data_IF_813967852790
#
_entry.id   IF_813967852790
#
_cell.length_a   1.000
_cell.length_b   1.000
_cell.length_c   1.000
_cell.angle_alpha   90.00
_cell.angle_beta   90.00
_cell.angle_gamma   90.00
#
_symmetry.space_group_name_H-M   'P 1'
#
loop_
_entity.id
_entity.type
_entity.pdbx_description
1 polymer ?
#
# COMPACT_ATOMS: atom_id res chain seq x y z
N UNK A 1 -23.37 -7.51 -43.36
CA UNK A 1 -23.13 -7.69 -42.21
C UNK A 1 -23.86 -6.93 -40.93
N UNK A 2 -24.46 -8.06 -40.69
CA UNK A 2 -25.91 -7.71 -39.57
C UNK A 2 -25.32 -7.22 -38.22
N UNK A 3 -25.80 -6.13 -38.03
CA UNK A 3 -25.59 -5.17 -36.79
C UNK A 3 -26.35 -5.95 -35.68
N UNK A 4 -25.96 -7.06 -35.30
CA UNK A 4 -25.85 -7.30 -34.00
C UNK A 4 -25.85 -6.49 -32.43
N UNK A 5 -26.86 -6.17 -32.50
CA UNK A 5 -26.77 -4.74 -31.60
C UNK A 5 -26.80 -5.62 -30.28
N UNK A 6 -25.74 -5.68 -29.78
CA UNK A 6 -25.97 -6.32 -28.14
C UNK A 6 -26.19 -5.69 -27.15
N UNK A 7 -27.39 -6.47 -26.85
CA UNK A 7 -28.16 -5.94 -25.69
C UNK A 7 -27.24 -5.78 -24.17
N UNK A 8 -27.24 -4.48 -23.46
CA UNK A 8 -26.38 -4.32 -22.32
C UNK A 8 -26.77 -5.34 -21.70
N UNK A 9 -26.40 -6.16 -20.74
CA UNK A 9 -26.06 -7.20 -19.76
C UNK A 9 -26.71 -6.69 -18.75
N UNK A 10 -28.28 -7.66 -18.22
CA UNK A 10 -29.22 -6.85 -17.05
C UNK A 10 -29.93 -8.61 -17.43
N UNK A 11 -30.45 -8.28 -15.99
CA UNK A 11 -31.48 -9.46 -15.86
C UNK A 11 -32.87 -8.66 -14.59
N UNK A 12 -33.93 -8.27 -15.53
CA UNK A 12 -35.24 -7.86 -15.36
C UNK A 12 -35.71 -8.68 -13.84
N UNK A 13 -35.79 -10.33 -14.48
CA UNK A 13 -36.37 -10.84 -13.24
C UNK A 13 -35.64 -10.48 -11.89
N UNK A 14 -34.52 -10.46 -12.04
CA UNK A 14 -33.68 -10.17 -10.51
C UNK A 14 -34.10 -8.78 -10.21
N UNK A 15 -34.06 -7.55 -10.83
CA UNK A 15 -34.39 -6.27 -10.13
C UNK A 15 -35.90 -6.26 -9.94
N UNK A 16 -36.44 -6.67 -10.48
CA UNK A 16 -38.55 -7.21 -9.90
C UNK A 16 -38.08 -7.68 -8.47
N UNK A 17 -37.45 -8.91 -8.42
CA UNK A 17 -37.35 -9.86 -7.25
C UNK A 17 -36.52 -8.81 -6.33
N UNK A 18 -35.46 -7.96 -6.43
CA UNK A 18 -35.19 -7.03 -5.34
C UNK A 18 -35.89 -6.04 -5.29
N UNK A 19 -36.77 -4.84 -6.29
CA UNK A 19 -37.78 -4.29 -5.57
C UNK A 19 -38.99 -5.08 -4.59
N UNK A 20 -39.89 -6.03 -5.00
CA UNK A 20 -40.55 -6.53 -4.80
C UNK A 20 -40.34 -7.16 -3.09
N UNK A 21 -39.27 -7.76 -3.09
CA UNK A 21 -38.63 -7.83 -1.74
C UNK A 21 -38.24 -6.93 -1.38
N UNK A 22 -38.08 -5.74 -1.26
CA UNK A 22 -37.56 -4.61 -0.27
C UNK A 22 -38.57 -3.79 0.03
N UNK A 23 -39.81 -4.07 -0.71
CA UNK A 23 -40.89 -3.68 -0.47
C UNK A 23 -42.22 -4.37 0.66
N UNK A 24 -41.29 -6.17 0.51
CA UNK A 24 -41.76 -6.84 1.97
C UNK A 24 -41.30 -6.86 2.92
N UNK A 25 -39.62 -6.67 2.55
CA UNK A 25 -38.77 -6.82 3.60
C UNK A 25 -38.82 -5.76 5.16
N UNK A 26 -40.07 -4.65 4.21
CA UNK A 26 -40.39 -3.73 5.50
C UNK A 26 -38.96 -2.66 6.13
N UNK A 27 -37.97 -2.66 5.66
CA UNK A 27 -36.63 -2.01 6.24
C UNK A 27 -35.96 -2.85 7.28
N UNK A 28 -36.05 -3.95 6.96
CA UNK A 28 -35.32 -4.90 7.89
C UNK A 28 -33.62 -4.91 7.60
N UNK A 29 -32.29 -5.36 7.96
CA UNK A 29 -31.32 -6.27 8.33
C UNK A 29 -31.13 -6.28 6.59
N UNK A 30 -31.61 -7.06 5.74
CA UNK A 30 -31.55 -7.06 4.35
C UNK A 30 -31.92 -6.39 3.66
N UNK A 31 -33.04 -5.47 4.13
CA UNK A 31 -32.90 -4.08 2.99
C UNK A 31 -32.13 -3.41 3.34
N UNK A 32 -31.15 -3.17 4.59
CA UNK A 32 -30.19 -1.97 4.70
C UNK A 32 -28.91 -2.83 4.34
N UNK A 33 -28.63 -4.01 3.54
CA UNK A 33 -27.37 -4.97 2.88
C UNK A 33 -27.63 -4.52 1.41
N UNK A 34 -29.02 -4.49 1.01
CA UNK A 34 -29.15 -4.16 0.17
C UNK A 34 -29.07 -2.50 -0.63
N UNK A 35 -29.59 -1.77 0.00
CA UNK A 35 -29.28 -0.47 -0.06
C UNK A 35 -27.89 -0.30 0.19
N UNK A 36 -26.67 -0.96 0.81
CA UNK A 36 -25.33 -0.80 0.39
C UNK A 36 -24.37 -1.46 -0.30
N UNK A 37 -25.44 -2.26 -1.33
CA UNK A 37 -24.83 -3.06 -2.55
C UNK A 37 -25.22 -2.45 -3.65
N UNK A 38 -26.82 -1.61 -3.48
CA UNK A 38 -26.88 -0.72 -4.85
C UNK A 38 -27.15 0.78 -5.09
N UNK A 39 -26.91 1.05 -5.92
CA UNK A 39 -27.53 2.44 -6.29
C UNK A 39 -28.30 2.32 -7.15
N UNK A 40 -28.91 3.53 -7.56
CA UNK A 40 -30.05 3.85 -8.71
C UNK A 40 -29.87 3.06 -10.15
N UNK A 41 -28.23 3.54 -10.68
CA UNK A 41 -27.82 3.38 -11.71
C UNK A 41 -27.04 2.21 -11.66
N UNK A 42 -27.32 0.53 -10.62
CA UNK A 42 -27.68 -0.50 -10.88
C UNK A 42 -28.22 -1.24 -11.68
N UNK A 43 -29.36 -0.55 -11.61
CA UNK A 43 -30.53 -0.97 -12.82
C UNK A 43 -30.58 -0.84 -13.48
N UNK A 44 -30.90 -1.67 -14.88
CA UNK A 44 -31.11 -1.60 -16.52
C UNK A 44 -32.70 -0.71 -16.38
N UNK A 45 -33.26 -1.29 -16.02
CA UNK A 45 -34.43 -0.45 -16.12
C UNK A 45 -34.87 0.96 -15.61
N UNK A 46 -35.16 1.58 -16.39
CA UNK A 46 -35.62 3.54 -16.30
C UNK A 46 -36.38 3.55 -14.78
N UNK A 47 -37.92 2.84 -14.93
CA UNK A 47 -38.62 2.63 -14.03
C UNK A 47 -38.61 2.16 -12.58
N UNK A 48 -37.31 0.86 -12.92
CA UNK A 48 -36.59 0.28 -11.88
C UNK A 48 -35.85 1.15 -11.37
N UNK A 49 -35.04 1.72 -11.52
CA UNK A 49 -34.01 2.78 -11.21
C UNK A 49 -34.98 3.98 -9.99
N UNK A 50 -36.04 4.23 -10.92
CA UNK A 50 -36.75 5.13 -10.21
C UNK A 50 -38.06 4.66 -9.11
N UNK A 51 -38.14 3.93 -9.32
CA UNK A 51 -38.36 3.05 -7.86
C UNK A 51 -37.82 3.08 -6.58
N UNK A 52 -36.53 2.49 -7.09
CA UNK A 52 -35.42 1.69 -5.81
C UNK A 52 -35.18 3.26 -5.17
N UNK A 53 -35.01 4.79 -6.31
CA UNK A 53 -34.44 5.83 -5.45
C UNK A 53 -36.07 6.23 -4.68
N UNK A 54 -37.00 6.01 -4.89
CA UNK A 54 -38.07 6.06 -4.22
C UNK A 54 -38.55 5.42 -2.72
N UNK A 55 -37.88 4.11 -3.01
CA UNK A 55 -37.60 3.38 -1.94
C UNK A 55 -36.58 4.20 -0.78
N UNK A 56 -35.45 4.16 -1.47
CA UNK A 56 -34.27 5.05 -0.73
C UNK A 56 -34.51 6.22 0.20
N UNK A 57 -34.98 7.21 -0.55
CA UNK A 57 -36.18 7.96 0.10
C UNK A 57 -37.04 7.97 1.12
N UNK A 58 -37.43 6.56 1.14
CA UNK A 58 -38.48 6.69 2.06
C UNK A 58 -37.92 6.47 3.43
N UNK A 59 -36.98 5.32 3.48
CA UNK A 59 -35.79 4.92 4.35
C UNK A 59 -35.19 5.47 4.80
N UNK A 60 -34.61 6.66 4.03
CA UNK A 60 -33.75 8.36 4.71
C UNK A 60 -34.86 8.72 5.74
N UNK A 61 -36.02 8.86 5.25
CA UNK A 61 -37.04 9.70 6.19
C UNK A 61 -37.73 8.35 7.42
N UNK A 62 -37.30 7.51 7.34
CA UNK A 62 -37.54 6.07 8.37
C UNK A 62 -39.15 6.54 8.19
N UNK A 63 -39.81 5.98 6.88
CA UNK A 63 -41.20 6.23 6.56
C UNK A 63 -41.42 4.76 5.91
N UNK A 64 -42.58 4.18 6.01
CA UNK A 64 -42.97 2.45 5.22
C UNK A 64 -42.63 2.63 4.01
N UNK A 65 -42.13 1.05 3.70
CA UNK A 65 -41.81 0.97 2.81
C UNK A 65 -42.64 -0.02 1.80
N UNK A 66 -44.04 0.39 1.01
CA UNK A 66 -45.15 -0.27 1.05
C UNK A 66 -45.38 0.15 -0.69
N UNK A 67 -46.39 -1.19 -1.00
CA UNK A 67 -46.81 -0.15 -3.07
C UNK A 67 -47.62 0.95 -2.68
N UNK A 68 -48.09 1.46 -1.63
CA UNK A 68 -49.34 2.46 -1.44
C UNK A 68 -48.10 3.49 -1.40
N UNK A 69 -47.73 3.72 -0.47
CA UNK A 69 -46.65 4.89 0.55
C UNK A 69 -45.89 5.45 -0.90
N UNK A 70 -45.27 4.07 -1.79
CA UNK A 70 -44.64 4.39 -2.65
C UNK A 70 -45.01 4.80 -4.04
N UNK A 71 -46.57 4.69 -4.43
CA UNK A 71 -47.58 5.30 -5.60
C UNK A 71 -47.31 6.50 -5.14
N UNK A 72 -47.92 7.20 -4.42
CA UNK A 72 -47.62 8.62 -4.07
C UNK A 72 -46.72 9.19 -3.87
N UNK A 73 -45.35 8.71 -3.39
CA UNK A 73 -44.33 9.14 -3.64
C UNK A 73 -43.51 9.50 -5.43
N UNK A 74 -44.00 8.95 -5.62
CA UNK A 74 -43.74 8.06 -7.37
C UNK A 74 -44.48 9.32 -8.47
N UNK A 75 -45.81 9.56 -7.71
CA UNK A 75 -46.89 10.33 -8.94
C UNK A 75 -46.32 11.39 -8.00
N UNK A 76 -46.35 11.77 -6.67
CA UNK A 76 -45.65 13.20 -6.71
C UNK A 76 -44.52 13.82 -7.68
N UNK A 77 -44.07 13.12 -8.02
CA UNK A 77 -42.32 13.26 -8.58
C UNK A 77 -42.65 13.06 -10.03
N UNK A 78 -43.66 12.85 -10.62
CA UNK A 78 -44.01 12.78 -12.33
C UNK A 78 -42.87 11.88 -12.74
N UNK A 79 -42.05 10.81 -12.11
CA UNK A 79 -41.74 9.55 -12.56
C UNK A 79 -42.35 8.63 -13.36
N UNK A 80 -42.02 8.23 -14.32
CA UNK A 80 -42.29 6.84 -14.89
C UNK A 80 -42.19 5.48 -13.96
N UNK A 81 -42.87 4.90 -13.45
CA UNK A 81 -42.46 3.84 -12.59
C UNK A 81 -43.82 2.67 -12.99
N UNK A 82 -44.66 2.64 -14.11
CA UNK A 82 -45.42 1.37 -14.24
C UNK A 82 -46.94 1.77 -13.71
N UNK A 83 -46.81 2.52 -12.32
CA UNK A 83 -48.05 2.24 -11.94
C UNK A 83 -48.54 1.82 -10.65
N UNK A 84 -49.45 1.92 -10.15
CA UNK A 84 -49.57 1.01 -8.55
C UNK A 84 -50.15 -0.17 -8.98
N UNK A 85 -50.51 -0.87 -10.16
CA UNK A 85 -50.69 -2.01 -10.43
C UNK A 85 -49.19 -2.79 -10.60
N UNK A 86 -48.37 -1.96 -11.16
CA UNK A 86 -47.04 -2.72 -11.21
C UNK A 86 -46.36 -2.54 -10.23
N UNK A 87 -46.25 -2.12 -8.90
CA UNK A 87 -45.58 -2.21 -7.88
C UNK A 87 -46.30 -3.27 -6.81
N UNK A 88 -48.20 -3.69 -7.02
CA UNK A 88 -48.70 -4.54 -6.80
C UNK A 88 -48.21 -5.99 -7.03
N UNK A 89 -47.79 -5.84 -8.38
CA UNK A 89 -47.42 -7.46 -9.14
C UNK A 89 -45.86 -7.21 -8.82
N UNK A 90 -44.74 -6.77 -8.73
CA UNK A 90 -43.44 -6.53 -8.42
C UNK A 90 -43.59 -7.46 -6.95
N UNK A 91 -44.12 -6.79 -5.98
CA UNK A 91 -44.28 -7.74 -4.54
C UNK A 91 -45.18 -8.84 -4.49
N UNK A 92 -46.13 -9.56 -5.50
CA UNK A 92 -46.71 -10.36 -5.47
C UNK A 92 -46.18 -11.63 -6.30
N UNK A 93 -45.19 -11.37 -7.76
CA UNK A 93 -44.22 -12.20 -8.10
C UNK A 93 -42.59 -12.16 -7.27
N UNK A 94 -42.49 -11.56 -6.11
CA UNK A 94 -41.58 -12.05 -5.77
C UNK A 94 -40.93 -13.36 -4.82
N UNK A 95 -39.98 -14.19 -5.98
CA UNK A 95 -40.49 -15.10 -5.10
C UNK A 95 -39.68 -15.66 -3.84
N UNK A 96 -39.30 -15.36 -3.17
CA UNK A 96 -38.84 -15.37 -1.57
C UNK A 96 -37.92 -14.08 -1.05
N UNK A 97 -38.30 -13.36 -0.07
CA UNK A 97 -37.61 -12.34 0.23
C UNK A 97 -36.38 -13.14 1.40
N UNK A 98 -36.50 -14.39 1.33
CA UNK A 98 -34.90 -14.53 2.25
C UNK A 98 -33.97 -15.09 1.17
N UNK A 99 -33.91 -14.73 -0.27
CA UNK A 99 -32.97 -14.40 -1.20
C UNK A 99 -32.69 -13.36 -1.94
N UNK A 100 -32.96 -11.78 -0.93
CA UNK A 100 -33.27 -10.50 -1.45
C UNK A 100 -31.72 -9.98 -1.35
N UNK A 101 -30.85 -10.71 -0.84
CA UNK A 101 -29.43 -9.88 -1.14
C UNK A 101 -28.61 -10.60 -2.52
N UNK A 102 -28.95 -12.07 -2.28
CA UNK A 102 -28.51 -12.94 -3.78
C UNK A 102 -29.35 -11.97 -4.98
N UNK A 103 -30.40 -11.68 -4.86
CA UNK A 103 -31.47 -11.50 -6.14
C UNK A 103 -30.11 -9.92 -6.32
N UNK A 104 -29.89 -9.44 -5.24
CA UNK A 104 -29.23 -7.96 -5.33
C UNK A 104 -27.57 -8.23 -5.67
N UNK A 105 -26.71 -9.30 -5.13
CA UNK A 105 -25.87 -9.13 -6.07
C UNK A 105 -25.73 -9.34 -7.85
N UNK A 106 -27.18 -9.93 -7.78
CA UNK A 106 -27.31 -10.75 -9.52
C UNK A 106 -27.11 -8.96 -10.42
N UNK A 107 -28.15 -8.85 -10.01
CA UNK A 107 -28.38 -6.90 -10.16
C UNK A 107 -26.98 -5.78 -10.09
N UNK A 108 -26.40 -6.56 -9.12
CA UNK A 108 -25.09 -5.58 -8.91
C UNK A 108 -23.80 -6.10 -10.21
N UNK A 109 -24.04 -7.35 -10.38
CA UNK A 109 -23.25 -7.71 -11.47
C UNK A 109 -23.37 -7.64 -12.55
N UNK A 110 -24.57 -7.49 -13.37
CA UNK A 110 -24.79 -7.39 -13.96
C UNK A 110 -24.75 -5.64 -14.63
N UNK A 111 -24.53 -4.61 -13.35
CA UNK A 111 -24.09 -3.31 -13.31
C UNK A 111 -23.17 -3.11 -13.37
N UNK A 112 -22.10 -4.00 -12.91
CA UNK A 112 -20.73 -3.70 -12.86
C UNK A 112 -19.99 -3.89 -15.08
N UNK A 113 -20.67 -5.11 -15.23
CA UNK A 113 -20.49 -5.93 -16.45
C UNK A 113 -20.81 -4.22 -17.43
N UNK A 114 -22.57 -3.67 -17.38
CA UNK A 114 -22.76 -2.69 -18.14
C UNK A 114 -21.71 -1.39 -17.93
N UNK A 115 -21.29 -0.93 -16.91
CA UNK A 115 -20.01 0.01 -16.82
C UNK A 115 -18.73 -0.37 -17.03
N UNK A 116 -18.30 -1.78 -17.11
CA UNK A 116 -17.00 -1.66 -17.41
C UNK A 116 -17.08 -1.75 -19.32
N UNK A 117 -18.28 -2.13 -19.74
CA UNK A 117 -19.03 -2.01 -20.93
C UNK A 117 -18.52 -0.43 -21.28
N UNK A 118 -19.53 0.19 -20.83
CA UNK A 118 -19.08 1.79 -21.05
C UNK A 118 -17.57 2.11 -20.93
N UNK A 119 -17.18 2.28 -20.22
CA UNK A 119 -15.44 2.56 -19.82
C UNK A 119 -14.93 1.62 -20.88
N UNK A 120 -15.00 0.56 -21.52
CA UNK A 120 -13.91 0.64 -22.66
C UNK A 120 -14.91 0.47 -23.90
N UNK A 121 -16.01 1.01 -23.83
CA UNK A 121 -16.49 2.00 -25.59
C UNK A 121 -15.83 3.30 -25.18
N UNK A 122 -15.63 4.33 -24.23
CA UNK A 122 -14.86 5.30 -23.79
C UNK A 122 -13.19 4.89 -24.44
N UNK A 123 -12.66 4.41 -23.87
CA UNK A 123 -11.56 3.85 -23.88
C UNK A 123 -11.37 3.86 -25.67
N UNK A 124 -12.33 2.76 -26.30
CA UNK A 124 -12.57 2.70 -27.77
C UNK A 124 -12.41 3.94 -28.50
N UNK A 125 -13.50 4.85 -28.06
CA UNK A 125 -13.57 6.38 -28.63
C UNK A 125 -12.23 7.08 -28.61
N UNK A 126 -11.78 7.30 -27.55
CA UNK A 126 -10.66 7.88 -27.46
C UNK A 126 -9.53 7.58 -28.35
N UNK A 127 -9.41 6.11 -28.69
CA UNK A 127 -8.51 5.73 -30.02
C UNK A 127 -8.49 6.08 -31.32
N UNK A 128 -9.57 6.29 -31.30
CA UNK A 128 -9.93 6.39 -32.32
C UNK A 128 -10.24 7.99 -32.76
N UNK A 129 -10.06 8.65 -31.63
CA UNK A 129 -10.22 10.34 -31.62
C UNK A 129 -8.93 11.33 -32.35
N UNK A 130 -9.24 12.11 -33.26
CA UNK A 130 -8.13 12.70 -33.53
C UNK A 130 -8.86 14.30 -32.87
N UNK A 131 -7.47 13.84 -31.76
CA UNK A 131 -7.46 14.77 -30.85
C UNK A 131 -5.22 15.29 -30.92
N UNK A 132 -4.97 16.26 -29.94
CA UNK A 132 -3.75 16.74 -29.94
C UNK A 132 -3.20 15.40 -29.21
N UNK A 133 -3.97 14.86 -28.27
CA UNK A 133 -2.89 13.68 -27.63
C UNK A 133 -2.06 12.74 -28.10
N UNK A 134 -1.26 12.30 -27.78
CA UNK A 134 -0.16 11.18 -28.02
C UNK A 134 -0.59 9.98 -28.00
N UNK A 135 0.01 8.69 -28.23
CA UNK A 135 -0.19 8.02 -28.43
C UNK A 135 -0.14 7.27 -26.59
N UNK A 136 0.87 7.72 -26.15
CA UNK A 136 1.13 7.14 -25.06
C UNK A 136 0.08 8.11 -23.73
N UNK A 137 -0.50 8.94 -24.04
CA UNK A 137 -1.09 9.79 -23.38
C UNK A 137 -2.58 9.27 -23.32
N UNK A 138 -2.60 8.97 -24.55
CA UNK A 138 -4.37 7.92 -25.00
C UNK A 138 -4.12 6.34 -24.07
N UNK A 139 -2.69 6.03 -24.34
CA UNK A 139 -2.58 4.80 -23.42
C UNK A 139 -2.69 4.74 -21.85
N UNK A 140 -1.87 5.59 -21.25
CA UNK A 140 -2.16 6.28 -19.81
C UNK A 140 -3.62 6.86 -19.20
N UNK A 141 -4.54 7.13 -20.61
CA UNK A 141 -5.69 7.27 -20.07
C UNK A 141 -6.83 6.38 -19.94
N UNK A 142 -6.33 5.13 -20.63
CA UNK A 142 -7.27 3.89 -20.86
C UNK A 142 -6.46 3.35 -19.70
N UNK A 143 -5.37 3.40 -19.25
CA UNK A 143 -4.98 2.51 -18.07
C UNK A 143 -5.65 3.23 -16.61
N UNK A 144 -5.76 4.28 -16.69
CA UNK A 144 -6.81 4.80 -15.68
C UNK A 144 -8.21 4.38 -15.70
N UNK A 145 -8.84 4.13 -16.72
CA UNK A 145 -10.08 4.05 -17.53
C UNK A 145 -10.34 2.53 -16.73
N UNK A 146 -9.32 1.74 -17.09
CA UNK A 146 -9.17 0.43 -16.14
C UNK A 146 -9.20 0.14 -14.87
N UNK A 147 -8.47 1.10 -14.01
CA UNK A 147 -8.60 0.98 -12.37
C UNK A 147 -9.96 1.18 -12.07
N UNK A 148 -10.83 2.27 -12.97
CA UNK A 148 -11.99 2.92 -12.04
C UNK A 148 -12.93 1.47 -12.45
N UNK A 149 -12.86 0.65 -13.62
CA UNK A 149 -13.40 -0.53 -13.79
C UNK A 149 -13.35 -1.29 -12.25
N UNK A 150 -12.34 -1.55 -12.08
CA UNK A 150 -11.89 -2.42 -11.23
C UNK A 150 -11.49 -1.74 -9.81
N UNK A 151 -11.99 -0.60 -9.18
CA UNK A 151 -12.14 0.25 -8.41
C UNK A 151 -13.98 0.03 -7.77
N UNK A 152 -14.73 0.17 -9.06
CA UNK A 152 -16.09 -0.10 -9.28
C UNK A 152 -16.49 -1.43 -8.85
N UNK A 153 -15.80 -2.27 -9.37
CA UNK A 153 -16.39 -3.82 -9.10
C UNK A 153 -15.72 -3.77 -7.09
N UNK A 154 -14.95 -3.17 -6.49
CA UNK A 154 -15.14 -3.49 -5.11
C UNK A 154 -15.42 -2.48 -4.45
N UNK A 155 -16.19 -1.59 -5.27
CA UNK A 155 -17.43 -0.67 -4.66
C UNK A 155 -18.19 -1.61 -3.84
N UNK A 156 -18.98 -2.48 -3.95
CA UNK A 156 -19.48 -3.05 -3.67
C UNK A 156 -18.97 -3.63 -2.33
N UNK A 157 -17.79 -4.04 -2.08
CA UNK A 157 -17.23 -4.87 -1.28
C UNK A 157 -16.43 -4.29 -0.19
N UNK A 158 -17.00 -3.06 -0.25
CA UNK A 158 -16.28 -1.83 1.18
C UNK A 158 -17.38 -2.42 2.42
N UNK A 159 -16.29 -3.06 3.07
CA UNK A 159 -16.74 -3.45 4.05
C UNK A 159 -17.58 -2.31 5.11
N UNK A 160 -18.71 -2.12 5.51
CA UNK A 160 -19.58 -1.00 6.07
C UNK A 160 -18.81 -1.33 7.18
N UNK A 161 -19.53 -0.80 8.65
CA UNK A 161 -20.05 -0.76 9.95
C UNK A 161 -19.99 -2.13 10.06
N UNK A 162 -18.78 -3.17 11.37
CA UNK A 162 -19.28 -4.94 11.56
C UNK A 162 -19.75 -4.26 13.06
N UNK A 163 -20.49 -5.24 13.46
CA UNK A 163 -20.89 -5.40 14.73
C UNK A 163 -19.59 -5.51 15.49
N UNK A 164 -19.54 -5.45 16.78
CA UNK A 164 -18.55 -5.52 18.00
C UNK A 164 -18.82 -7.27 18.32
N UNK A 165 -19.81 -8.17 17.41
CA UNK A 165 -19.36 -9.53 17.66
C UNK A 165 -19.43 -10.09 16.54
N UNK A 166 -19.34 -9.74 15.18
CA UNK A 166 -18.47 -9.93 13.80
C UNK A 166 -17.31 -9.61 14.42
N UNK A 167 -16.65 -8.88 14.61
CA UNK A 167 -15.23 -8.14 14.66
C UNK A 167 -14.80 -9.21 16.12
N UNK A 168 -14.79 -9.92 17.11
CA UNK A 168 -14.48 -10.54 18.41
C UNK A 168 -14.79 -12.05 17.62
N UNK A 169 -15.41 -12.30 16.77
CA UNK A 169 -15.18 -13.64 16.02
C UNK A 169 -13.97 -13.94 15.59
N UNK A 170 -13.96 -12.69 14.17
CA UNK A 170 -12.53 -12.72 13.90
C UNK A 170 -11.04 -12.91 14.59
N UNK A 171 -11.37 -11.84 15.37
CA UNK A 171 -10.51 -11.54 16.54
C UNK A 171 -10.17 -12.78 17.07
N UNK A 172 -10.94 -13.77 17.65
CA UNK A 172 -10.39 -15.03 18.43
C UNK A 172 -10.16 -15.99 17.57
N UNK A 173 -10.31 -16.05 15.87
CA UNK A 173 -10.08 -16.76 15.58
C UNK A 173 -8.20 -16.18 14.84
N UNK A 174 -8.36 -15.17 14.86
CA UNK A 174 -6.93 -14.23 14.71
C UNK A 174 -6.14 -14.55 16.14
N UNK A 175 -6.39 -14.43 16.98
CA UNK A 175 -5.89 -14.69 18.57
C UNK A 175 -5.31 -16.46 18.29
N UNK A 176 -6.28 -17.36 18.02
CA UNK A 176 -5.75 -19.11 18.30
C UNK A 176 -4.74 -18.98 17.00
N UNK A 177 -4.44 -18.64 15.55
CA UNK A 177 -3.46 -18.78 15.43
C UNK A 177 -2.26 -17.61 16.04
N UNK A 178 -2.57 -17.38 16.81
CA UNK A 178 -1.05 -16.41 17.36
C UNK A 178 -0.43 -17.26 18.51
N UNK A 179 -1.48 -18.18 18.77
CA UNK A 179 -0.82 -18.83 20.32
C UNK A 179 -0.67 -19.73 19.48
N UNK A 180 -0.63 -20.61 18.72
CA UNK A 180 -0.12 -21.59 17.86
C UNK A 180 1.25 -21.42 17.82
N UNK A 181 2.33 -22.32 18.70
CA UNK A 181 3.86 -22.18 18.22
C UNK A 181 4.24 -22.64 16.69
N UNK A 182 3.93 -23.15 15.89
CA UNK A 182 4.26 -23.23 14.80
C UNK A 182 3.47 -22.14 14.20
N UNK A 183 2.39 -21.18 14.04
CA UNK A 183 1.74 -19.93 13.47
C UNK A 183 2.38 -19.39 13.05
N UNK A 184 2.17 -18.05 11.90
CA UNK A 184 2.71 -17.06 11.47
C UNK A 184 3.19 -16.22 12.98
N UNK A 185 4.22 -15.34 12.71
CA UNK A 185 4.54 -14.44 13.57
C UNK A 185 3.60 -13.19 13.08
N UNK A 186 3.56 -12.73 13.99
CA UNK A 186 2.32 -11.31 14.21
C UNK A 186 2.58 -10.28 13.17
N UNK A 187 3.43 -10.21 13.07
CA UNK A 187 3.92 -8.84 12.01
C UNK A 187 5.90 -9.37 10.99
N UNK A 188 6.28 -8.43 10.80
CA UNK A 188 7.02 -9.08 9.73
C UNK A 188 8.42 -8.10 10.60
N UNK A 189 9.31 -8.90 10.17
CA UNK A 189 10.73 -8.49 10.57
C UNK A 189 11.57 -7.72 9.80
N UNK A 190 11.91 -6.49 10.62
CA UNK A 190 12.74 -5.57 9.78
C UNK A 190 14.13 -6.33 9.02
N UNK A 191 14.88 -7.11 9.99
CA UNK A 191 16.04 -8.09 9.48
C UNK A 191 17.26 -7.89 10.71
N UNK A 192 16.87 -7.00 11.57
CA UNK A 192 17.37 -6.29 12.52
C UNK A 192 17.31 -6.34 13.72
N UNK A 193 18.04 -7.36 14.42
CA UNK A 193 17.24 -7.96 15.94
C UNK A 193 16.99 -7.12 16.76
N UNK A 194 18.18 -6.13 17.11
CA UNK A 194 17.37 -5.21 18.32
C UNK A 194 16.43 -4.11 17.97
N UNK A 195 16.14 -3.79 16.62
CA UNK A 195 15.20 -3.01 15.89
C UNK A 195 13.96 -3.91 16.17
N UNK A 196 13.76 -5.20 16.14
CA UNK A 196 12.68 -5.83 16.02
C UNK A 196 12.23 -6.50 17.72
N UNK A 197 13.42 -6.13 18.44
CA UNK A 197 12.78 -6.06 19.67
C UNK A 197 12.30 -5.10 19.91
N UNK A 198 12.87 -4.01 19.57
CA UNK A 198 12.05 -2.58 20.01
C UNK A 198 10.17 -2.43 19.22
N UNK A 199 10.31 -3.20 18.22
CA UNK A 199 9.33 -3.77 17.85
C UNK A 199 8.06 -4.59 18.36
N UNK A 200 9.32 -5.30 19.06
CA UNK A 200 8.00 -6.45 19.81
C UNK A 200 6.85 -6.24 20.74
N UNK A 201 6.17 -6.86 20.81
CA UNK A 201 5.97 -8.34 20.55
C UNK A 201 5.26 -8.13 18.92
N UNK A 202 4.72 -7.03 18.53
CA UNK A 202 3.43 -7.01 16.91
C UNK A 202 4.86 -7.25 15.97
N UNK A 203 5.95 -6.65 15.71
CA UNK A 203 6.87 -6.65 14.61
C UNK A 203 6.38 -5.63 13.83
N UNK A 204 6.48 -5.08 12.77
CA UNK A 204 5.84 -4.25 11.60
C UNK A 204 4.13 -4.88 11.40
N UNK A 205 3.33 -4.16 11.81
CA UNK A 205 2.19 -4.53 11.36
C UNK A 205 1.31 -4.87 10.34
N UNK A 206 1.02 -5.71 9.89
CA UNK A 206 0.15 -5.76 8.48
C UNK A 206 -0.84 -4.50 7.86
N UNK A 207 -0.71 -3.90 7.01
CA UNK A 207 -1.18 -2.68 6.76
C UNK A 207 -0.53 -1.30 6.93
N UNK A 208 0.46 -1.15 7.66
CA UNK A 208 1.37 -0.10 8.01
C UNK A 208 2.20 0.37 6.75
N UNK A 209 2.25 1.64 7.03
CA UNK A 209 3.34 2.70 6.84
C UNK A 209 4.51 3.07 7.36
N UNK A 210 5.90 2.72 7.26
CA UNK A 210 7.02 2.19 7.99
C UNK A 210 8.06 3.71 6.80
N UNK A 211 8.15 4.48 7.55
CA UNK A 211 9.04 5.50 6.47
C UNK A 211 10.30 5.52 7.28
N UNK A 212 11.06 5.72 6.17
CA UNK A 212 13.05 5.86 6.56
C UNK A 212 13.10 6.65 5.88
N UNK A 213 13.58 8.24 7.24
CA UNK A 213 14.01 9.66 6.84
C UNK A 213 15.67 9.71 6.99
N UNK A 214 16.71 9.78 6.05
CA UNK A 214 18.11 9.95 6.23
C UNK A 214 18.39 11.65 5.26
N UNK A 215 19.69 11.95 5.72
CA UNK A 215 20.20 12.73 4.78
C UNK A 215 20.93 12.17 3.40
N UNK A 216 21.65 12.60 2.18
CA UNK A 216 22.42 11.77 1.44
C UNK A 216 23.71 11.16 2.34
N UNK A 217 24.09 9.56 1.39
CA UNK A 217 25.00 9.21 1.92
C UNK A 217 24.91 8.23 3.58
N UNK A 218 23.33 8.45 4.20
CA UNK A 218 23.26 8.15 5.47
C UNK A 218 22.84 6.23 5.44
N UNK A 219 22.79 6.01 4.07
CA UNK A 219 22.06 4.28 4.12
C UNK A 219 21.15 3.92 4.32
N UNK A 220 20.32 5.23 3.57
CA UNK A 220 18.62 4.93 3.36
C UNK A 220 18.76 3.36 2.64
N UNK A 221 19.06 3.21 1.63
CA UNK A 221 18.98 2.17 0.38
C UNK A 221 19.32 1.21 0.87
N UNK A 222 20.73 1.07 2.14
CA UNK A 222 21.26 -0.25 2.67
C UNK A 222 20.37 -0.54 3.70
N UNK A 223 19.56 0.04 4.63
CA UNK A 223 18.17 -0.55 5.66
C UNK A 223 17.01 -0.86 4.62
N UNK A 224 16.47 -0.19 3.78
CA UNK A 224 16.13 -0.55 2.19
C UNK A 224 15.66 -1.77 1.94
N UNK A 225 17.17 -2.31 1.73
CA UNK A 225 18.03 -3.68 1.17
C UNK A 225 17.77 -4.67 1.70
N UNK A 226 18.41 -4.16 3.31
CA UNK A 226 18.33 -5.31 4.02
C UNK A 226 16.89 -5.64 4.37
N UNK A 227 15.75 -5.02 4.78
CA UNK A 227 14.11 -5.20 4.80
C UNK A 227 13.82 -5.91 3.87
N UNK A 228 14.49 -5.51 2.76
CA UNK A 228 13.45 -6.28 0.91
C UNK A 228 14.36 -7.58 1.16
N UNK A 229 15.44 -8.04 1.55
CA UNK A 229 16.36 -9.40 2.11
C UNK A 229 15.32 -10.39 2.87
N UNK A 230 15.27 -9.90 3.44
CA UNK A 230 14.52 -10.31 5.30
C UNK A 230 13.45 -10.44 4.86
N UNK A 231 12.37 -10.01 3.93
CA UNK A 231 10.93 -9.94 3.63
C UNK A 231 11.20 -11.56 2.92
N UNK A 232 12.05 -11.50 1.53
CA UNK A 232 11.92 -12.02 0.89
C UNK A 232 12.72 -13.43 1.08
N UNK A 233 13.69 -13.76 1.80
CA UNK A 233 14.59 -15.02 2.43
C UNK A 233 14.43 -15.57 3.81
N UNK A 234 13.46 -14.84 4.71
CA UNK A 234 13.41 -15.20 6.12
C UNK A 234 11.78 -15.40 6.01
N UNK A 235 11.15 -14.48 5.50
CA UNK A 235 9.62 -14.03 5.63
C UNK A 235 9.42 -15.13 4.21
N UNK A 236 9.87 -15.77 3.44
CA UNK A 236 9.41 -16.22 2.34
C UNK A 236 8.16 -15.15 1.44
N UNK A 237 8.26 -14.17 1.73
CA UNK A 237 7.15 -13.76 0.98
C UNK A 237 7.94 -11.99 0.18
N UNK A 238 6.95 -12.00 -1.23
CA UNK A 238 7.54 -11.29 -1.90
C UNK A 238 7.95 -9.56 -1.63
N UNK A 239 8.56 -9.04 -1.89
CA UNK A 239 9.04 -7.84 -1.43
C UNK A 239 9.48 -7.07 -2.91
N UNK A 240 8.50 -6.22 -3.47
CA UNK A 240 8.56 -5.04 -4.50
C UNK A 240 9.29 -4.05 -4.18
N UNK A 241 10.17 -3.87 -5.06
CA UNK A 241 11.10 -2.40 -5.15
C UNK A 241 10.88 -1.64 -5.58
N UNK A 242 9.99 -0.18 -5.56
CA UNK A 242 10.58 0.83 -7.04
C UNK A 242 11.22 2.07 -6.38
N UNK A 243 12.30 1.74 -7.55
CA UNK A 243 13.29 2.66 -7.38
C UNK A 243 13.41 3.72 -8.06
N UNK A 244 13.41 5.15 -7.81
CA UNK A 244 12.93 5.78 -8.80
C UNK A 244 14.43 6.64 -8.90
N UNK A 245 15.69 6.38 -8.02
CA UNK A 245 16.52 7.05 -8.28
C UNK A 245 17.76 6.41 -8.75
N UNK A 246 17.42 4.98 -8.50
CA UNK A 246 18.38 3.76 -9.10
C UNK A 246 18.23 3.12 -9.76
N UNK A 247 18.90 2.55 -11.21
CA UNK A 247 19.02 1.46 -11.80
C UNK A 247 18.62 0.44 -11.01
N UNK A 248 18.29 -0.91 -11.31
CA UNK A 248 17.83 -2.14 -11.37
C UNK A 248 19.17 -3.15 -10.91
N UNK A 249 20.30 -2.92 -11.49
CA UNK A 249 21.10 -3.55 -11.41
C UNK A 249 22.41 -3.20 -10.75
N UNK A 250 21.97 -1.71 -10.42
CA UNK A 250 22.75 -1.27 -9.16
C UNK A 250 22.07 -1.68 -7.88
N UNK A 251 21.06 -1.73 -7.64
CA UNK A 251 19.75 -2.17 -6.55
C UNK A 251 20.61 -3.83 -6.18
N UNK A 252 20.94 -4.67 -7.42
CA UNK A 252 20.48 -5.80 -7.52
C UNK A 252 22.07 -6.15 -6.79
N UNK A 253 23.50 -5.49 -7.10
CA UNK A 253 24.68 -5.67 -6.89
C UNK A 253 24.00 -5.38 -5.21
N UNK A 254 24.12 -3.90 -4.82
CA UNK A 254 23.77 -3.92 -3.06
C UNK A 254 22.87 -4.54 -2.72
N UNK A 255 22.26 -5.36 -3.36
CA UNK A 255 21.80 -6.51 -2.31
C UNK A 255 22.37 -7.74 -2.32
N UNK A 256 22.91 -8.04 -2.91
CA UNK A 256 24.21 -9.22 -3.37
C UNK A 256 24.89 -9.03 -2.34
N UNK A 257 25.96 -7.53 -2.36
CA UNK A 257 26.85 -7.38 -1.52
C UNK A 257 26.61 -7.28 -0.19
N UNK A 258 25.08 -7.28 -0.27
CA UNK A 258 24.94 -6.64 1.75
C UNK A 258 24.67 -8.40 1.77
N UNK A 259 23.76 -8.82 1.13
CA UNK A 259 23.79 -10.57 1.87
C UNK A 259 24.75 -11.34 1.71
N UNK A 260 26.10 -10.91 0.83
CA UNK A 260 27.06 -12.05 0.88
C UNK A 260 28.23 -11.43 2.00
N UNK A 261 28.20 -9.99 2.11
CA UNK A 261 29.30 -9.28 2.87
C UNK A 261 30.17 -9.00 2.20
N UNK A 262 30.03 -9.14 1.06
CA UNK A 262 31.23 -8.65 0.44
C UNK A 262 31.10 -7.24 -0.17
N UNK A 263 32.44 -6.45 -0.57
CA UNK A 263 32.26 -5.23 -0.76
C UNK A 263 31.73 -5.24 -2.28
N UNK A 264 30.66 -4.48 -2.97
CA UNK A 264 30.44 -4.45 -3.75
C UNK A 264 31.09 -3.86 -5.05
N UNK A 265 32.50 -3.61 -4.56
CA UNK A 265 33.60 -3.08 -5.47
C UNK A 265 33.66 -3.62 -6.49
N UNK A 266 33.84 -5.29 -5.89
CA UNK A 266 34.20 -6.24 -6.54
C UNK A 266 33.81 -6.18 -8.39
N UNK A 267 32.19 -5.94 -8.00
CA UNK A 267 31.78 -6.24 -9.90
C UNK A 267 32.41 -5.16 -10.27
N UNK A 268 33.34 -4.30 -10.13
CA UNK A 268 33.87 -3.23 -11.23
C UNK A 268 35.23 -3.70 -11.29
N UNK A 269 35.92 -4.42 -10.85
CA UNK A 269 37.41 -4.99 -10.89
C UNK A 269 37.36 -6.46 -11.45
N UNK A 270 38.60 -5.81 -12.93
CA UNK A 270 38.96 -6.99 -13.97
C UNK A 270 39.50 -8.14 -12.89
N UNK A 271 38.99 -9.43 -13.44
CA UNK A 271 39.96 -10.70 -12.86
C UNK A 271 41.55 -10.64 -13.36
N UNK A 272 42.25 -9.88 -12.92
CA UNK A 272 43.59 -9.72 -13.55
C UNK A 272 44.22 -9.75 -11.86
N UNK A 273 45.76 -10.36 -12.50
CA UNK A 273 47.10 -10.46 -11.50
C UNK A 273 47.16 -9.19 -10.25
N UNK A 274 46.95 -8.23 -11.03
CA UNK A 274 47.00 -6.75 -10.22
C UNK A 274 45.41 -6.76 -9.68
N UNK A 275 44.61 -7.52 -9.40
CA UNK A 275 43.56 -7.37 -8.87
C UNK A 275 43.81 -7.42 -7.17
N UNK A 276 44.63 -8.73 -6.96
CA UNK A 276 44.66 -8.85 -5.46
C UNK A 276 45.52 -7.56 -5.12
N UNK A 277 46.29 -7.23 -5.57
CA UNK A 277 47.34 -5.32 -4.82
C UNK A 277 45.86 -5.01 -4.60
N UNK A 278 44.75 -4.72 -5.37
CA UNK A 278 44.10 -3.58 -4.78
C UNK A 278 42.75 -4.13 -4.19
N UNK A 279 42.34 -5.24 -3.97
CA UNK A 279 41.19 -5.71 -3.12
C UNK A 279 41.75 -6.24 -2.29
N UNK A 280 41.20 -5.70 -0.40
CA UNK A 280 41.53 -5.99 0.55
C UNK A 280 40.21 -7.38 0.50
N UNK A 281 41.12 -8.20 0.63
CA UNK A 281 40.85 -10.08 0.77
C UNK A 281 40.77 -10.93 -0.04
N UNK A 282 40.12 -12.01 -0.11
CA UNK A 282 40.37 -13.11 -1.30
C UNK A 282 39.40 -12.52 -2.73
N UNK A 283 39.64 -12.55 -3.70
CA UNK A 283 38.90 -11.84 -4.86
C UNK A 283 38.35 -13.22 -5.59
N UNK A 284 38.92 -14.29 -5.83
CA UNK A 284 38.05 -15.06 -6.13
C UNK A 284 37.04 -15.88 -5.04
N UNK A 285 37.43 -15.98 -3.99
CA UNK A 285 36.71 -16.86 -3.02
C UNK A 285 35.55 -15.58 -2.74
N UNK A 286 35.63 -14.12 -2.53
CA UNK A 286 34.41 -13.35 -1.96
C UNK A 286 33.25 -13.05 -3.66
N UNK A 287 34.41 -13.08 -4.74
CA UNK A 287 33.25 -13.07 -5.77
C UNK A 287 32.40 -14.40 -6.63
N UNK A 288 33.45 -16.05 -6.13
CA UNK A 288 32.32 -16.47 -5.77
C UNK A 288 31.43 -16.89 -4.41
N UNK A 289 31.47 -16.38 -3.51
CA UNK A 289 30.85 -16.18 -2.62
C UNK A 289 29.31 -15.36 -2.90
N UNK A 290 29.96 -13.82 -3.79
CA UNK A 290 28.53 -12.76 -4.46
C UNK A 290 27.86 -13.69 -5.06
N UNK A 291 28.55 -14.10 -6.43
CA UNK A 291 27.85 -15.24 -7.31
C UNK A 291 26.74 -16.34 -6.82
N UNK A 292 27.43 -16.80 -5.91
CA UNK A 292 26.60 -17.67 -4.91
C UNK A 292 25.37 -16.95 -4.49
N UNK A 293 25.84 -16.24 -3.96
CA UNK A 293 24.56 -15.45 -3.40
C UNK A 293 23.02 -14.73 -4.20
N UNK A 294 23.59 -14.44 -5.73
CA UNK A 294 22.95 -13.99 -6.47
C UNK A 294 22.03 -14.95 -6.98
N UNK A 295 22.44 -15.91 -7.11
CA UNK A 295 22.46 -17.54 -7.70
C UNK A 295 20.89 -17.94 -6.24
N UNK A 296 21.22 -17.48 -5.36
CA UNK A 296 20.00 -18.06 -4.65
C UNK A 296 19.03 -17.08 -4.41
N UNK A 297 19.46 -15.81 -4.14
CA UNK A 297 18.13 -14.56 -4.40
C UNK A 297 17.33 -15.10 -5.65
N UNK A 298 17.72 -15.34 -6.43
CA UNK A 298 17.04 -15.63 -8.02
C UNK A 298 15.92 -16.77 -7.71
N UNK A 299 16.93 -17.74 -7.24
CA UNK A 299 16.42 -19.08 -6.65
C UNK A 299 15.13 -19.41 -6.13
N UNK A 300 14.69 -18.26 -5.11
CA UNK A 300 13.65 -17.72 -3.86
C UNK A 300 12.43 -16.92 -4.47
N UNK A 301 13.16 -16.17 -5.84
CA UNK A 301 11.85 -15.96 -6.84
C UNK A 301 10.73 -15.08 -5.71
N UNK A 302 11.15 -13.93 -4.64
CA UNK A 302 10.58 -13.20 -3.92
C UNK A 302 10.75 -11.76 -3.94
N UNK A 303 12.23 -11.40 -4.58
CA UNK A 303 12.43 -10.19 -5.07
C UNK A 303 11.73 -9.58 -6.38
N UNK A 304 11.43 -8.57 -6.25
CA UNK A 304 10.88 -7.71 -7.26
C UNK A 304 11.16 -6.12 -7.71
N UNK A 305 12.43 -5.96 -8.67
CA UNK A 305 12.48 -4.90 -8.93
C UNK A 305 11.98 -3.91 -10.11
N UNK A 306 11.71 -2.61 -10.04
CA UNK A 306 10.64 -1.78 -10.83
C UNK A 306 11.26 -0.38 -10.70
N UNK A 307 12.24 -0.19 -11.73
CA UNK A 307 13.04 0.83 -11.70
C UNK A 307 12.14 2.10 -12.85
N UNK A 308 11.19 2.02 -13.40
CA UNK A 308 10.65 2.70 -14.71
C UNK A 308 10.67 4.37 -14.18
N UNK A 309 11.31 5.09 -14.86
CA UNK A 309 12.00 6.66 -14.13
C UNK A 309 9.91 7.44 -14.24
N UNK A 310 9.77 7.87 -13.80
CA UNK A 310 8.07 8.85 -13.36
C UNK A 310 7.45 7.88 -12.73
N UNK A 311 7.40 7.13 -11.81
CA UNK A 311 6.52 6.41 -11.13
C UNK A 311 5.30 6.74 -10.76
N UNK A 312 4.27 6.45 -10.98
CA UNK A 312 2.83 6.79 -10.54
C UNK A 312 2.59 6.03 -9.54
N UNK A 313 1.41 6.73 -8.92
CA UNK A 313 1.03 5.87 -7.33
C UNK A 313 -0.13 4.29 -8.18
N UNK A 314 -0.54 4.98 -9.35
CA UNK A 314 -1.59 3.74 -10.47
C UNK A 314 -0.33 2.94 -10.47
N UNK A 315 0.47 3.17 -11.12
CA UNK A 315 1.44 1.99 -11.54
C UNK A 315 1.79 1.27 -10.63
N UNK A 316 2.32 1.74 -9.11
CA UNK A 316 2.58 0.81 -8.15
C UNK A 316 1.69 0.25 -8.02
N UNK A 317 0.47 0.62 -7.81
CA UNK A 317 -0.88 -0.25 -7.00
C UNK A 317 -1.19 -1.17 -7.75
N UNK A 318 -1.10 -0.98 -9.84
CA UNK A 318 -1.44 -1.70 -10.24
C UNK A 318 -0.55 -3.18 -10.81
N UNK A 319 0.93 -2.77 -10.33
CA UNK A 319 2.03 -4.17 -10.43
C UNK A 319 2.00 -4.94 -8.92
N UNK A 320 1.68 -4.26 -7.89
CA UNK A 320 1.53 -4.71 -6.54
C UNK A 320 0.49 -5.57 -6.72
N UNK A 321 -1.14 -5.18 -7.25
CA UNK A 321 -2.02 -6.52 -7.38
C UNK A 321 -1.63 -6.97 -7.87
N UNK A 322 -0.95 -7.30 -9.22
CA UNK A 322 -0.50 -7.93 -9.72
C UNK A 322 0.05 -9.46 -9.67
N UNK A 323 1.66 -8.80 -8.90
CA UNK A 323 2.21 -9.65 -7.96
C UNK A 323 1.19 -10.44 -7.11
N UNK A 324 0.21 -9.90 -6.24
CA UNK A 324 -1.07 -10.50 -5.18
C UNK A 324 -1.37 -11.12 -5.83
N UNK A 325 -2.06 -11.13 -7.18
CA UNK A 325 -2.54 -12.40 -7.72
C UNK A 325 -1.87 -13.17 -8.42
N UNK A 326 -0.67 -13.50 -8.57
CA UNK A 326 0.18 -14.86 -9.26
C UNK A 326 0.79 -15.20 -7.65
N UNK A 327 1.19 -14.48 -6.97
CA UNK A 327 2.15 -15.20 -5.30
C UNK A 327 1.02 -15.77 -4.65
N UNK A 328 -0.07 -14.62 -4.58
CA UNK A 328 -1.57 -15.03 -3.60
C UNK A 328 -1.21 -13.24 -2.03
N UNK A 329 0.17 -13.73 -2.09
CA UNK A 329 0.39 -12.39 -0.71
C UNK A 329 1.52 -11.43 -1.32
N UNK A 330 1.16 -10.69 -0.54
CA UNK A 330 2.56 -9.50 -0.66
C UNK A 330 3.02 -8.96 0.68
N UNK A 331 4.42 -9.30 1.08
CA UNK A 331 4.91 -9.07 2.52
C UNK A 331 5.22 -7.57 2.40
N UNK A 332 6.12 -6.93 1.74
CA UNK A 332 6.50 -5.40 1.81
C UNK A 332 6.24 -5.10 0.50
N UNK A 333 6.21 -3.45 0.44
CA UNK A 333 6.67 -2.63 -0.80
C UNK A 333 7.18 -1.80 -0.43
N UNK A 334 8.33 -1.49 -1.56
CA UNK A 334 9.30 -0.56 -1.01
C UNK A 334 9.95 0.44 -1.74
N UNK A 335 9.36 1.71 -1.89
CA UNK A 335 9.58 3.08 -2.77
C UNK A 335 10.63 3.72 -2.24
N UNK A 336 11.71 4.05 -2.91
CA UNK A 336 12.50 4.92 -3.34
C UNK A 336 12.02 6.25 -4.19
N UNK A 337 11.86 7.14 -3.91
CA UNK A 337 11.77 8.06 -3.30
C UNK A 337 10.68 8.81 -3.27
N UNK A 338 9.54 9.15 -2.46
CA UNK A 338 8.84 10.24 -2.41
C UNK A 338 8.79 11.19 -3.75
N UNK A 339 9.71 12.51 -3.50
CA UNK A 339 9.54 13.22 -4.31
C UNK A 339 9.93 13.49 -5.75
N UNK A 340 10.47 12.02 -6.10
CA UNK A 340 10.83 11.66 -7.88
C UNK A 340 9.19 11.09 -8.14
N UNK A 341 8.03 10.97 -7.71
CA UNK A 341 6.72 10.41 -8.26
C UNK A 341 6.22 11.12 -8.91
N UNK A 342 5.93 11.20 -10.15
CA UNK A 342 4.86 12.06 -10.94
C UNK A 342 3.57 11.89 -10.31
N UNK A 343 3.49 13.27 -9.56
CA UNK A 343 2.16 13.76 -8.89
C UNK A 343 1.01 14.20 -10.12
N UNK A 344 -0.06 13.79 -10.07
CA UNK A 344 -0.69 14.61 -10.87
C UNK A 344 -0.94 15.89 -10.40
N UNK A 345 -1.29 17.11 -11.69
CA UNK A 345 -1.07 18.91 -11.38
C UNK A 345 -1.58 18.93 -10.04
N UNK A 346 -1.01 18.68 -9.20
CA UNK A 346 -1.73 19.55 -7.98
C UNK A 346 -1.00 20.77 -8.19
N UNK A 347 -1.90 22.07 -7.22
CA UNK A 347 -1.22 23.65 -7.55
C UNK A 347 -0.08 24.07 -6.03
N UNK A 348 -0.21 22.87 -5.56
CA UNK A 348 0.70 22.59 -4.51
C UNK A 348 1.43 21.44 -4.55
N UNK A 349 2.69 21.31 -4.23
CA UNK A 349 3.54 20.05 -4.12
C UNK A 349 2.84 18.83 -2.97
N UNK A 350 3.08 19.80 -1.66
CA UNK A 350 2.43 19.23 -0.20
C UNK A 350 1.41 18.41 -0.72
N UNK A 351 0.15 19.15 -0.97
CA UNK A 351 -1.19 18.20 -1.68
C UNK A 351 -0.71 17.04 -2.17
N UNK A 352 -0.27 16.88 -3.35
CA UNK A 352 0.46 16.25 -4.04
C UNK A 352 0.93 14.96 -3.29
N UNK A 353 2.07 15.31 -2.26
CA UNK A 353 2.68 14.46 -1.77
C UNK A 353 1.38 13.40 -0.74
N UNK A 354 1.28 13.85 -0.16
CA UNK A 354 -0.28 13.86 0.98
C UNK A 354 -1.20 12.83 -0.01
N UNK A 355 -1.35 13.02 -1.12
CA UNK A 355 -2.46 12.17 -1.55
C UNK A 355 -1.40 10.61 -1.80
N UNK A 356 -0.17 10.53 -2.30
CA UNK A 356 0.43 10.15 -2.69
C UNK A 356 0.86 8.98 -1.43
N UNK A 357 1.26 9.59 -0.13
CA UNK A 357 0.96 8.87 1.12
C UNK A 357 -0.24 8.33 1.81
N UNK A 358 -1.18 9.22 2.00
CA UNK A 358 -2.72 7.83 1.75
C UNK A 358 -2.72 7.23 0.86
N UNK A 359 -1.99 7.58 -0.24
CA UNK A 359 -2.61 6.63 -1.45
C UNK A 359 -1.79 5.17 -0.94
N UNK A 360 -0.06 5.23 -0.70
CA UNK A 360 0.31 3.78 -0.35
C UNK A 360 -0.26 3.72 0.93
N UNK A 361 -0.70 4.18 2.04
CA UNK A 361 -1.07 3.95 2.88
C UNK A 361 -2.18 2.90 2.96
N UNK A 362 -3.04 3.13 2.26
CA UNK A 362 -4.29 2.60 1.66
C UNK A 362 -4.18 1.21 0.43
N UNK A 363 -2.84 1.26 -0.17
CA UNK A 363 -2.42 0.19 -0.48
C UNK A 363 -2.11 -1.04 0.36
N UNK A 364 -1.38 -0.40 1.76
CA UNK A 364 -0.98 -1.49 2.56
C UNK A 364 -2.24 -1.73 3.17
N UNK A 365 -3.06 -1.27 3.61
CA UNK A 365 -4.29 -2.07 4.03
C UNK A 365 -4.90 -2.76 3.31
N UNK A 366 -4.89 -2.80 1.98
CA UNK A 366 -5.47 -3.13 0.72
C UNK A 366 -5.05 -4.58 1.08
N UNK A 367 -3.72 -4.56 0.75
CA UNK A 367 -2.58 -5.73 0.61
C UNK A 367 -2.40 -6.38 1.47
N UNK A 368 -2.97 -5.98 3.17
CA UNK A 368 -2.24 -6.14 4.15
C UNK A 368 -0.99 -6.70 4.26
N UNK A 369 -0.12 -5.83 3.64
CA UNK A 369 1.14 -5.92 3.63
C UNK A 369 1.92 -4.46 4.67
N UNK A 370 3.56 -4.36 4.72
CA UNK A 370 3.87 -3.14 4.87
C UNK A 370 4.61 -2.51 3.95
N UNK A 371 4.31 -1.48 3.35
CA UNK A 371 4.52 -0.31 2.93
C UNK A 371 5.58 0.49 3.44
N UNK A 372 6.96 0.21 2.90
CA UNK A 372 8.31 0.92 3.34
C UNK A 372 8.41 2.33 2.27
N UNK A 373 8.29 3.30 2.92
CA UNK A 373 8.60 4.92 2.25
C UNK A 373 9.90 5.49 2.75
N UNK A 374 10.56 5.71 1.50
CA UNK A 374 12.11 6.44 1.94
C UNK A 374 11.93 7.98 1.43
N UNK A 375 12.46 8.98 2.63
CA UNK A 375 12.33 10.15 2.60
C UNK A 375 13.92 11.27 2.88
N UNK A 376 13.76 12.06 1.69
CA UNK A 376 14.87 12.53 2.21
C UNK A 376 14.82 13.79 3.24
N UNK A 377 15.38 13.86 3.73
CA UNK A 377 15.60 15.08 5.38
C UNK A 377 16.16 16.46 4.56
N UNK A 378 15.42 17.87 5.27
CA UNK A 378 15.88 19.07 5.14
C UNK A 378 17.00 19.47 5.33
N UNK A 379 18.57 20.26 4.73
CA UNK A 379 19.26 20.55 5.32
C UNK A 379 19.46 21.51 6.15
N UNK A 380 18.79 21.68 6.72
CA UNK A 380 18.18 22.49 8.53
C UNK A 380 18.37 21.63 9.23
N UNK A 381 18.20 20.73 9.33
CA UNK A 381 18.96 19.58 9.82
C UNK A 381 20.16 20.08 10.63
N UNK A 382 21.31 19.89 9.36
CA UNK A 382 22.64 19.93 9.67
C UNK A 382 23.39 21.14 10.74
N UNK A 383 22.33 22.07 10.66
CA UNK A 383 22.44 23.45 11.10
C UNK A 383 22.39 23.41 12.80
N UNK A 384 21.62 22.38 12.93
CA UNK A 384 21.29 22.26 14.55
C UNK A 384 22.50 21.70 15.11
N UNK A 385 22.43 21.81 16.69
CA UNK A 385 23.44 21.19 17.45
C UNK A 385 23.40 19.37 17.70
N UNK A 386 22.23 19.08 17.75
CA UNK A 386 22.04 17.63 17.79
C UNK A 386 21.19 17.76 16.63
N UNK A 387 22.57 17.27 15.29
CA UNK A 387 21.83 16.60 14.43
C UNK A 387 21.21 15.37 14.22
N UNK A 388 20.30 14.72 15.29
CA UNK A 388 19.63 13.26 14.84
C UNK A 388 18.12 14.22 14.39
N UNK A 389 17.98 12.73 13.20
CA UNK A 389 16.60 13.48 12.65
C UNK A 389 15.29 13.58 13.63
N UNK A 390 14.76 13.72 13.27
CA UNK A 390 13.23 13.85 13.51
C UNK A 390 12.22 13.81 12.47
N UNK A 391 10.75 13.46 12.86
CA UNK A 391 9.64 13.43 11.61
C UNK A 391 9.10 14.81 10.83
N UNK A 392 9.35 16.10 12.04
CA UNK A 392 9.45 17.28 11.59
C UNK A 392 10.87 17.53 10.32
N UNK A 393 11.32 16.77 10.50
CA UNK A 393 12.93 17.37 8.95
C UNK A 393 12.34 16.68 7.28
N UNK A 394 11.49 15.77 7.53
CA UNK A 394 10.98 15.43 6.07
C UNK A 394 10.59 16.42 5.45
N UNK A 395 11.13 16.69 3.92
CA UNK A 395 10.40 17.78 3.16
C UNK A 395 8.90 17.64 2.90
N UNK A 396 7.84 18.50 3.03
CA UNK A 396 6.79 18.32 2.36
C UNK A 396 5.70 17.51 3.59
N UNK A 397 6.02 17.94 4.81
CA UNK A 397 6.17 16.87 5.19
C UNK A 397 5.24 16.87 6.62
N UNK A 398 4.19 17.63 7.08
CA UNK A 398 3.06 17.44 7.85
C UNK A 398 1.83 16.21 7.24
N UNK A 399 2.12 16.15 6.49
CA UNK A 399 0.83 14.37 5.87
C UNK A 399 1.84 12.95 6.49
N UNK A 400 3.14 13.24 6.11
CA UNK A 400 4.01 11.66 6.17
C UNK A 400 3.79 11.43 7.88
N UNK A 401 3.99 12.35 8.48
CA UNK A 401 3.64 12.08 10.36
C UNK A 401 2.47 11.76 10.41
N UNK A 402 1.37 12.26 9.22
CA UNK A 402 -0.21 12.17 10.13
C UNK A 402 -0.07 11.05 9.84
N UNK A 403 0.52 10.21 8.34
CA UNK A 403 -0.39 8.88 7.94
C UNK A 403 0.48 7.65 8.28
N UNK A 404 2.07 7.70 8.53
CA UNK A 404 2.65 6.50 9.01
C UNK A 404 2.41 6.38 10.31
N UNK A 405 2.83 4.99 10.81
CA UNK A 405 2.53 4.24 11.42
C UNK A 405 3.98 4.34 12.28
N UNK A 406 5.18 3.97 11.50
CA UNK A 406 6.18 4.30 12.26
C UNK A 406 7.38 5.24 11.02
N UNK A 407 8.31 5.57 12.11
CA UNK A 407 9.29 7.02 11.57
C UNK A 407 10.54 6.46 12.10
N UNK A 408 11.65 5.72 11.04
CA UNK A 408 13.09 6.14 11.54
C UNK A 408 13.32 7.03 10.68
N UNK A 409 14.71 7.76 11.61
CA UNK A 409 15.53 8.51 11.33
C UNK A 409 16.76 7.96 11.23
N UNK A 410 17.63 7.98 10.64
CA UNK A 410 18.95 7.39 10.29
C UNK A 410 19.90 8.56 10.55
N UNK A 411 21.07 7.93 11.11
CA UNK A 411 22.16 9.39 12.14
C UNK A 411 23.70 8.84 11.90
N UNK A 412 24.28 9.23 11.27
CA UNK A 412 25.88 8.59 11.18
C UNK A 412 26.37 9.79 11.98
N UNK A 413 27.08 10.20 13.17
CA UNK A 413 28.20 10.54 13.66
C UNK A 413 29.06 10.73 13.18
N UNK A 414 30.03 9.90 12.60
CA UNK A 414 30.79 9.98 11.77
C UNK A 414 31.06 10.56 10.26
N UNK A 415 30.10 11.01 10.02
CA UNK A 415 29.50 11.61 8.74
C UNK A 415 29.76 13.07 8.97
N UNK A 416 29.94 13.89 10.59
CA UNK A 416 30.04 15.03 11.06
C UNK A 416 30.72 15.46 11.76
N UNK A 417 31.64 14.13 12.65
CA UNK A 417 32.70 14.35 13.44
C UNK A 417 33.75 12.82 13.20
N UNK A 418 35.13 13.32 12.33
CA UNK A 418 35.41 12.36 12.13
C UNK A 418 36.47 11.48 13.54
N UNK A 419 36.54 12.09 14.62
CA UNK A 419 36.89 11.31 15.59
C UNK A 419 35.69 9.85 15.89
N UNK A 420 34.42 10.01 15.18
CA UNK A 420 33.87 9.21 15.32
C UNK A 420 33.78 7.95 14.49
N UNK A 421 34.07 6.20 14.62
CA UNK A 421 33.81 5.91 13.63
C UNK A 421 32.78 5.70 12.43
N UNK A 422 33.42 6.16 10.93
CA UNK A 422 32.44 6.00 9.78
C UNK A 422 30.88 5.11 10.07
N UNK A 423 31.51 3.90 10.13
CA UNK A 423 30.52 2.86 10.25
C UNK A 423 29.54 3.36 11.62
N UNK A 424 29.48 3.71 12.53
CA UNK A 424 28.52 3.81 13.55
C UNK A 424 27.32 4.11 13.04
N UNK A 425 26.11 3.50 13.36
CA UNK A 425 25.07 4.21 12.41
C UNK A 425 23.99 4.22 14.05
N UNK A 426 23.36 4.99 13.96
CA UNK A 426 21.70 5.18 14.46
C UNK A 426 20.45 5.09 13.98
N UNK A 427 19.83 4.04 14.53
CA UNK A 427 18.40 4.01 13.63
C UNK A 427 17.05 4.38 14.85
N UNK A 428 17.39 5.51 14.70
CA UNK A 428 16.09 6.41 15.57
C UNK A 428 14.53 6.39 15.56
N UNK A 429 13.99 5.47 15.97
CA UNK A 429 12.38 5.17 15.94
C UNK A 429 11.96 6.30 16.60
N UNK A 430 11.37 7.29 16.04
CA UNK A 430 11.35 8.77 16.59
C UNK A 430 9.46 8.52 16.34
N UNK A 431 8.96 7.69 15.67
CA UNK A 431 7.21 7.30 15.99
C UNK A 431 7.03 5.87 15.79
N UNK A 432 6.21 5.43 16.26
CA UNK A 432 5.63 3.99 16.96
C UNK A 432 4.16 4.15 17.59
N UNK A 433 3.11 4.46 16.34
CA UNK A 433 2.00 3.93 16.62
C UNK A 433 1.12 2.42 17.72
N UNK A 434 2.38 1.64 17.34
CA UNK A 434 2.33 0.08 18.00
C UNK A 434 2.69 0.00 19.56
N UNK A 435 3.85 1.11 19.75
CA UNK A 435 4.82 0.61 20.78
C UNK A 435 5.40 1.53 21.44
N UNK A 436 6.79 1.57 21.99
CA UNK A 436 7.62 2.24 22.12
C UNK A 436 8.23 3.00 21.07
N UNK A 437 9.19 4.04 21.29
CA UNK A 437 10.13 4.78 20.55
C UNK A 437 11.58 4.67 21.35
N UNK A 438 12.63 4.82 20.54
CA UNK A 438 13.92 4.46 20.99
C UNK A 438 14.94 4.68 19.99
N UNK A 439 16.29 4.34 19.81
CA UNK A 439 17.76 4.32 19.48
C UNK A 439 18.04 2.63 19.03
N UNK A 440 18.52 2.42 18.18
CA UNK A 440 19.14 1.03 17.79
C UNK A 440 20.97 1.39 17.29
N UNK A 441 21.51 1.03 17.71
CA UNK A 441 22.93 0.88 16.85
C UNK A 441 23.30 -0.08 16.26
N UNK A 442 23.80 0.32 14.97
CA UNK A 442 24.39 -0.68 14.02
C UNK A 442 25.47 0.07 13.62
N UNK A 443 26.18 -0.81 13.27
CA UNK A 443 27.32 -0.54 11.80
C UNK A 443 27.15 -1.27 10.91
N UNK A 444 27.60 -0.31 9.70
CA UNK A 444 27.83 -0.10 8.24
C UNK A 444 28.85 -0.65 7.97
N UNK A 445 29.12 -1.26 7.26
CA UNK A 445 30.56 -2.28 6.49
C UNK A 445 29.93 -2.69 5.16
N UNK A 446 30.76 -2.74 4.55
CA UNK A 446 30.50 -2.79 2.89
C UNK A 446 29.15 -3.35 2.48
N UNK A 447 28.53 -2.15 2.55
CA UNK A 447 27.15 -1.83 1.68
C UNK A 447 26.07 -2.31 2.70
N UNK A 448 26.37 -3.30 4.18
CA UNK A 448 25.37 -3.96 4.46
C UNK A 448 25.74 -3.01 6.01
N UNK A 449 24.57 -3.60 7.03
CA UNK A 449 23.84 -3.09 8.12
C UNK A 449 23.61 -3.98 9.09
N UNK A 450 24.67 -4.22 10.20
CA UNK A 450 24.55 -5.54 11.37
C UNK A 450 24.30 -4.72 12.65
N UNK A 451 23.34 -5.58 13.09
CA UNK A 451 23.26 -5.01 14.14
C UNK A 451 24.43 -5.15 15.55
N UNK A 452 24.55 -4.30 16.71
CA UNK A 452 25.25 -3.91 17.85
C UNK A 452 24.75 -4.64 18.94
N UNK A 453 25.71 -4.97 19.58
CA UNK A 453 25.46 -4.87 21.11
C UNK A 453 25.05 -3.71 21.62
N UNK A 454 23.61 -3.47 22.32
CA UNK A 454 23.51 -2.08 22.35
C UNK A 454 23.48 -1.80 23.71
N UNK A 455 24.21 -2.86 24.67
CA UNK A 455 24.17 -2.09 25.79
C UNK A 455 26.06 -1.12 25.60
N UNK A 456 26.98 -2.04 24.98
CA UNK A 456 28.36 -1.57 24.69
C UNK A 456 28.84 -0.68 23.81
N UNK A 457 27.44 -0.13 22.99
CA UNK A 457 27.61 0.88 22.16
C UNK A 457 26.89 2.08 22.53
N UNK A 458 25.73 1.86 23.94
CA UNK A 458 25.65 2.79 24.73
C UNK A 458 26.87 3.62 25.63
N UNK A 459 27.55 2.55 26.10
CA UNK A 459 28.11 2.68 27.14
C UNK A 459 29.70 3.50 26.56
N UNK A 460 29.82 2.93 25.35
CA UNK A 460 30.98 3.85 24.71
C UNK A 460 30.44 5.00 24.23
N UNK A 461 29.38 5.45 23.69
CA UNK A 461 28.85 6.82 22.99
C UNK A 461 28.76 7.45 24.67
N UNK A 462 28.25 7.51 25.50
CA UNK A 462 28.10 8.44 26.49
C UNK A 462 29.73 8.64 27.48
N UNK A 463 30.57 7.47 27.47
CA UNK A 463 31.51 7.82 27.43
C UNK A 463 32.69 8.81 26.51
N UNK A 464 32.70 8.41 25.14
CA UNK A 464 32.62 10.13 24.18
C UNK A 464 32.21 11.52 24.57
N UNK A 465 30.64 11.59 25.14
CA UNK A 465 29.97 12.88 25.40
C UNK A 465 31.02 13.49 26.34
N UNK A 466 30.99 12.79 27.54
CA UNK A 466 31.94 13.04 28.51
C UNK A 466 32.69 13.51 28.45
N UNK A 467 33.90 12.67 27.47
CA UNK A 467 35.51 13.30 27.00
C UNK A 467 35.17 15.10 26.39
N UNK A 468 34.08 14.70 25.70
CA UNK A 468 33.63 16.45 24.70
C UNK A 468 33.27 17.19 25.89
N UNK A 469 32.66 17.43 26.76
CA UNK A 469 32.33 17.91 27.41
C UNK A 469 33.17 18.52 28.45
N UNK A 470 34.54 18.04 28.82
CA UNK A 470 35.79 18.38 29.58
C UNK A 470 36.51 19.38 29.46
N UNK A 471 36.78 19.03 27.71
CA UNK A 471 37.19 19.85 26.98
C UNK A 471 36.95 21.58 26.50
N UNK A 472 35.64 21.62 27.19
CA UNK A 472 35.13 23.23 26.81
C UNK A 472 35.07 24.02 27.98
N UNK A 473 35.45 23.42 29.40
CA UNK A 473 35.44 23.89 30.24
C UNK A 473 36.85 24.44 30.97
N UNK A 474 37.77 24.28 30.16
CA UNK A 474 39.44 24.62 30.96
C UNK A 474 40.29 25.73 29.66
N UNK A 475 39.66 27.06 30.21
CA UNK A 475 40.30 28.34 29.12
C UNK A 475 39.66 29.97 30.19
N UNK A 476 40.06 30.03 30.90
CA UNK A 476 40.34 31.31 31.29
C UNK A 476 41.40 32.31 30.95
#
# INVERSE_FOLDING_TARGET
MTDNILMPPHSLDAEQAVLGGLMLDGGDERTLKVMAMLKPESFFSGPHASIFTAIKDLLARNQPIDPLTLSDVLEASDKQYGGFSYLAELTKNTPSVANLVHYAAVVRDKAMERYAIMKLNEATEMLYSRNSMTAVEKLESISALTTQISDYAKTGNRRGLRSFGDVMDSWVADLEKRFDPNGEQRGMSTGIPSLDRMLAPKGLVKGSLFVIGARPKMGKTTLYGQMAINCAIREKKPALMFSLEMPADQILEKLVGQKSGVNPSIFYMPATEDADDTYQGDYDADFDKAIKTANRLREEDMLYIDDTPGLSLAHIVAECRKVKRQKGEVGMVLVDYLTLMTAEKADRNDLAYGLITKGLKNLAKELGCVVVLLTQLNRELEKRVNKRPLPSDSRDTGQIEQDCDYWVGIHREGAFDESVPAGETELLLRLNRHGETGTVFCLQKNGAIYDMDQTSARAERDSRSDKGGKKKGGGF
#
